data_IF_114937002874
#
_entry.id   IF_114937002874
#
_cell.length_a   1.000
_cell.length_b   1.000
_cell.length_c   1.000
_cell.angle_alpha   90.00
_cell.angle_beta   90.00
_cell.angle_gamma   90.00
#
_symmetry.space_group_name_H-M   'P 1'
#
loop_
_entity.id
_entity.type
_entity.pdbx_description
1 polymer ?
#
# COMPACT_ATOMS: atom_id res chain seq x y z
N UNK A 1 -13.39 10.01 7.71
CA UNK A 1 -14.15 9.70 6.65
C UNK A 1 -14.58 11.53 6.14
N UNK A 2 -13.80 11.47 4.81
CA UNK A 2 -14.24 12.67 3.97
C UNK A 2 -14.53 12.16 2.81
N UNK A 3 -15.88 13.36 2.41
CA UNK A 3 -16.56 12.92 0.98
C UNK A 3 -16.17 13.70 -0.14
N UNK A 4 -15.44 12.95 -0.80
CA UNK A 4 -15.38 13.64 -2.26
C UNK A 4 -16.47 12.96 -3.49
N UNK A 5 -16.19 14.36 -4.33
CA UNK A 5 -17.06 14.53 -5.06
C UNK A 5 -15.54 14.71 -6.95
N UNK A 6 -15.68 13.58 -7.18
CA UNK A 6 -14.59 14.15 -8.86
C UNK A 6 -15.59 13.96 -10.05
N UNK A 7 -15.30 14.81 -10.88
CA UNK A 7 -15.57 14.98 -11.89
C UNK A 7 -14.65 15.39 -12.85
N UNK A 8 -14.81 14.80 -14.44
CA UNK A 8 -13.82 14.81 -15.25
C UNK A 8 -14.20 13.58 -16.30
N UNK A 9 -13.19 13.31 -17.80
CA UNK A 9 -13.34 12.63 -18.50
C UNK A 9 -13.52 11.17 -17.65
N UNK A 10 -14.17 9.87 -18.14
CA UNK A 10 -14.36 8.55 -17.35
C UNK A 10 -12.44 7.98 -17.38
N UNK A 11 -11.94 8.12 -17.86
CA UNK A 11 -10.47 7.57 -18.64
C UNK A 11 -9.89 7.97 -17.11
N UNK A 12 -10.02 9.45 -17.13
CA UNK A 12 -8.85 10.03 -16.12
C UNK A 12 -9.67 10.15 -14.85
N UNK A 13 -11.15 10.03 -14.67
CA UNK A 13 -11.59 9.92 -13.25
C UNK A 13 -11.38 8.10 -12.49
N UNK A 14 -10.93 7.48 -14.13
CA UNK A 14 -10.76 5.81 -13.52
C UNK A 14 -8.89 6.11 -12.85
N UNK A 15 -8.87 6.45 -13.76
CA UNK A 15 -6.73 6.57 -13.56
C UNK A 15 -6.44 7.02 -11.75
N UNK A 16 -7.59 8.12 -11.64
CA UNK A 16 -7.56 9.11 -10.55
C UNK A 16 -8.04 7.77 -9.23
N UNK A 17 -9.02 7.51 -9.26
CA UNK A 17 -9.35 6.66 -8.70
C UNK A 17 -8.49 5.40 -8.25
N UNK A 18 -8.15 4.82 -9.53
CA UNK A 18 -6.73 3.61 -8.98
C UNK A 18 -5.62 4.10 -8.08
N UNK A 19 -5.59 5.07 -8.35
CA UNK A 19 -4.02 5.97 -7.79
C UNK A 19 -4.30 6.23 -6.33
N UNK A 20 -5.91 6.29 -5.91
CA UNK A 20 -6.20 6.47 -4.94
C UNK A 20 -6.43 5.07 -3.51
N UNK A 21 -6.69 4.16 -4.55
CA UNK A 21 -6.79 2.95 -3.83
C UNK A 21 -5.51 2.35 -3.72
N UNK A 22 -4.81 2.76 -4.46
CA UNK A 22 -3.27 2.29 -4.14
C UNK A 22 -2.52 2.80 -2.93
N UNK A 23 -3.00 3.10 -2.25
CA UNK A 23 -2.31 4.46 -1.52
C UNK A 23 -3.26 3.62 -0.07
N UNK A 24 -1.63 2.94 0.94
CA UNK A 24 -2.10 2.04 1.92
C UNK A 24 -2.34 2.92 2.75
N UNK A 25 -2.62 4.38 3.11
CA UNK A 25 -3.33 4.69 4.31
C UNK A 25 -4.49 5.44 3.54
N UNK A 26 -5.39 5.18 2.56
CA UNK A 26 -6.72 5.13 2.04
C UNK A 26 -7.24 4.17 2.08
N UNK A 27 -9.09 4.37 2.49
CA UNK A 27 -9.87 3.21 2.10
C UNK A 27 -10.73 4.14 1.29
N UNK A 28 -11.23 3.48 0.19
CA UNK A 28 -12.24 4.37 -0.51
C UNK A 28 -13.26 3.29 -0.80
N UNK A 29 -14.32 4.21 -0.13
CA UNK A 29 -15.25 3.29 -0.41
C UNK A 29 -16.24 4.16 -2.00
N UNK A 30 -16.65 3.44 -3.00
CA UNK A 30 -17.27 4.34 -3.94
C UNK A 30 -19.05 4.43 -3.42
N UNK A 31 -19.71 5.62 -3.82
CA UNK A 31 -20.91 5.18 -3.45
C UNK A 31 -22.18 5.32 -4.70
N UNK A 32 -21.55 5.79 -5.34
CA UNK A 32 -22.05 6.22 -7.03
C UNK A 32 -21.39 6.36 -7.72
N UNK A 33 -21.82 6.78 -9.56
CA UNK A 33 -21.29 7.24 -10.49
C UNK A 33 -22.63 7.68 -11.00
N UNK A 34 -22.11 8.73 -12.00
CA UNK A 34 -23.31 9.92 -12.82
C UNK A 34 -22.42 10.54 -14.09
N UNK A 35 -23.45 9.97 -15.44
CA UNK A 35 -22.98 10.69 -16.35
C UNK A 35 -23.70 12.22 -16.40
N UNK A 36 -22.70 12.92 -16.53
CA UNK A 36 -22.86 14.38 -17.06
C UNK A 36 -23.79 14.58 -17.86
N UNK A 37 -24.67 15.60 -17.71
CA UNK A 37 -25.51 15.68 -19.35
C UNK A 37 -24.97 16.50 -20.33
N UNK A 38 -24.13 17.48 -20.28
CA UNK A 38 -23.88 18.48 -20.81
C UNK A 38 -22.50 18.03 -21.42
N UNK A 39 -21.27 17.24 -21.05
CA UNK A 39 -20.25 17.16 -21.18
C UNK A 39 -20.02 15.65 -21.13
N UNK A 40 -19.62 14.68 -22.05
CA UNK A 40 -19.04 13.40 -22.20
C UNK A 40 -18.31 12.85 -20.53
N UNK A 41 -18.61 13.44 -19.50
CA UNK A 41 -18.04 13.25 -18.19
C UNK A 41 -18.45 12.14 -17.50
N UNK A 42 -18.25 12.20 -16.29
CA UNK A 42 -18.45 11.62 -15.13
C UNK A 42 -18.37 12.39 -13.84
N UNK A 43 -19.15 12.32 -12.82
CA UNK A 43 -19.30 12.67 -11.41
C UNK A 43 -19.11 11.40 -10.68
N UNK A 44 -18.06 11.13 -9.73
CA UNK A 44 -18.15 10.11 -9.16
C UNK A 44 -18.03 10.52 -7.57
N UNK A 45 -19.10 10.25 -6.58
CA UNK A 45 -19.36 10.23 -5.31
C UNK A 45 -18.64 8.91 -4.64
N UNK A 46 -17.40 9.15 -3.59
CA UNK A 46 -16.94 8.56 -2.64
C UNK A 46 -16.38 9.02 -0.86
N UNK A 47 -16.26 8.06 -0.72
CA UNK A 47 -16.29 8.10 0.74
C UNK A 47 -14.85 7.91 1.30
N UNK A 48 -13.51 8.55 1.75
CA UNK A 48 -12.44 8.22 2.05
C UNK A 48 -12.63 8.28 3.36
N UNK A 49 -11.74 7.12 3.92
CA UNK A 49 -11.07 7.29 5.10
C UNK A 49 -9.60 7.10 5.26
N UNK A 50 -8.90 8.03 6.18
CA UNK A 50 -7.50 8.07 6.25
C UNK A 50 -6.79 7.14 7.27
N UNK A 51 -6.33 6.17 7.47
CA UNK A 51 -5.90 5.18 7.88
C UNK A 51 -4.24 5.87 8.38
N UNK A 52 -3.70 6.10 9.16
CA UNK A 52 -2.73 7.05 9.57
C UNK A 52 -1.38 5.87 10.19
N UNK A 53 -2.69 4.61 10.91
CA UNK A 53 -1.96 3.82 11.59
C UNK A 53 -1.54 2.96 10.87
N UNK A 54 -1.73 2.31 9.70
CA UNK A 54 -2.04 1.17 8.84
C UNK A 54 -0.78 1.31 7.62
N UNK A 55 0.50 2.26 7.74
CA UNK A 55 1.31 2.57 6.84
C UNK A 55 2.28 1.59 7.02
N UNK A 56 2.92 0.76 7.76
CA UNK A 56 3.45 -0.62 8.23
C UNK A 56 2.21 -1.75 7.49
N UNK A 57 2.65 -2.22 6.58
CA UNK A 57 2.53 -3.74 6.34
C UNK A 57 3.13 -4.97 6.45
N UNK A 58 3.28 -5.99 6.47
CA UNK A 58 4.69 -7.00 6.54
C UNK A 58 4.27 -7.93 5.54
N UNK A 59 5.08 -7.90 5.03
CA UNK A 59 5.55 -8.79 3.66
C UNK A 59 5.91 -10.24 4.15
N UNK A 60 5.06 -11.27 3.64
CA UNK A 60 5.69 -12.65 4.07
C UNK A 60 6.12 -13.10 2.65
N UNK A 61 7.41 -13.74 2.29
CA UNK A 61 7.61 -14.65 1.83
C UNK A 61 7.82 -15.78 1.97
N UNK A 62 7.29 -17.02 1.09
CA UNK A 62 7.78 -18.04 1.31
C UNK A 62 8.95 -18.67 0.58
N UNK A 63 9.66 -19.29 1.48
CA UNK A 63 10.95 -20.14 0.42
C UNK A 63 11.00 -21.53 -0.16
N UNK A 64 11.04 -22.07 -0.48
CA UNK A 64 11.03 -23.45 -1.25
C UNK A 64 11.10 -24.74 -0.41
N UNK A 65 11.90 -24.10 0.75
CA UNK A 65 12.59 -25.36 1.81
C UNK A 65 11.53 -24.77 3.13
N UNK A 66 10.59 -24.17 2.84
CA UNK A 66 9.43 -23.92 4.05
C UNK A 66 9.89 -23.15 5.00
N UNK A 67 10.26 -22.29 4.70
CA UNK A 67 11.12 -21.04 5.35
C UNK A 67 10.09 -20.10 5.12
N UNK A 68 9.65 -18.69 5.97
CA UNK A 68 9.21 -17.50 5.99
C UNK A 68 10.43 -16.43 6.16
N UNK A 69 10.07 -15.77 5.35
CA UNK A 69 11.28 -14.06 5.55
C UNK A 69 9.71 -13.17 5.18
N UNK A 70 10.14 -12.41 6.59
CA UNK A 70 9.13 -11.07 7.14
C UNK A 70 9.85 -9.96 6.65
N UNK A 71 8.92 -9.26 6.16
CA UNK A 71 9.34 -8.07 5.55
C UNK A 71 8.29 -6.93 6.09
N UNK A 72 9.25 -5.97 7.24
CA UNK A 72 8.46 -4.90 7.66
C UNK A 72 8.24 -3.77 6.42
N UNK A 73 7.33 -3.04 6.02
CA UNK A 73 7.62 -2.11 4.86
C UNK A 73 6.36 -1.24 5.33
N UNK A 74 7.43 0.47 5.43
CA UNK A 74 6.51 1.32 5.65
C UNK A 74 5.85 1.67 3.90
N UNK A 75 4.64 2.34 3.92
CA UNK A 75 4.05 2.95 2.77
C UNK A 75 4.14 1.68 1.64
N UNK A 76 3.65 0.41 1.77
CA UNK A 76 3.68 -0.48 0.62
C UNK A 76 2.72 -0.07 -0.15
N UNK A 77 2.94 -0.04 -1.49
CA UNK A 77 2.25 0.22 -2.78
C UNK A 77 2.12 -1.84 -3.43
N UNK A 78 1.40 -2.01 -3.80
CA UNK A 78 0.91 -2.91 -4.13
C UNK A 78 0.44 -3.07 -5.38
N UNK A 79 0.62 -3.12 -6.98
CA UNK A 79 -0.14 -3.32 -8.02
C UNK A 79 -0.04 -4.35 -8.77
N UNK A 80 -1.17 -4.89 -9.88
CA UNK A 80 -0.69 -6.03 -11.12
C UNK A 80 -0.33 -5.03 -12.19
N UNK A 81 0.47 -5.60 -12.95
CA UNK A 81 1.07 -4.85 -13.96
C UNK A 81 0.56 -5.37 -15.30
N UNK A 82 0.51 -6.37 -15.05
CA UNK A 82 0.43 -7.62 -16.24
C UNK A 82 -0.61 -8.60 -15.68
N UNK A 83 -1.11 -9.59 -16.39
CA UNK A 83 -1.92 -10.63 -15.78
C UNK A 83 -0.87 -11.88 -15.06
N UNK A 84 -1.19 -11.76 -13.61
CA UNK A 84 -0.34 -12.80 -12.88
C UNK A 84 0.98 -12.04 -12.51
N UNK A 85 1.04 -10.77 -12.96
CA UNK A 85 2.08 -10.02 -12.67
C UNK A 85 2.23 -8.67 -11.76
N UNK A 86 2.68 -9.21 -10.38
CA UNK A 86 2.15 -7.94 -9.29
C UNK A 86 3.68 -7.41 -8.78
N UNK A 87 3.59 -6.06 -8.56
CA UNK A 87 4.82 -5.22 -8.13
C UNK A 87 4.08 -5.07 -6.71
N UNK A 88 5.20 -5.25 -5.77
CA UNK A 88 4.79 -4.70 -4.32
C UNK A 88 6.59 -3.69 -4.25
N UNK A 89 6.34 -2.90 -3.45
CA UNK A 89 7.14 -1.63 -3.58
C UNK A 89 6.78 -0.72 -2.42
N UNK A 90 7.94 -0.70 -1.26
CA UNK A 90 7.57 0.26 0.20
C UNK A 90 9.05 0.30 0.67
N UNK A 91 8.96 1.49 1.36
CA UNK A 91 10.35 1.74 1.86
C UNK A 91 10.48 0.51 3.89
N UNK A 92 11.74 -0.09 3.49
CA UNK A 92 12.08 -1.47 4.54
C UNK A 92 12.76 -0.32 5.57
N UNK A 93 12.68 -0.83 6.47
CA UNK A 93 13.19 -0.32 7.83
C UNK A 93 14.60 -0.85 7.87
N UNK A 94 15.89 -0.77 7.42
CA UNK A 94 17.02 -1.42 8.06
C UNK A 94 17.53 -0.88 9.20
N UNK A 95 17.19 -1.97 10.28
CA UNK A 95 17.67 -1.72 11.14
C UNK A 95 18.99 -2.14 11.63
N UNK A 96 19.73 -2.97 10.79
CA UNK A 96 21.29 -3.80 10.87
C UNK A 96 22.19 -2.41 10.65
N UNK A 97 21.30 -1.03 10.30
CA UNK A 97 22.50 -0.19 10.50
C UNK A 97 23.29 0.58 12.00
N UNK A 98 22.61 -0.18 13.13
CA UNK A 98 23.59 -0.21 14.42
C UNK A 98 23.76 -1.99 14.60
N UNK A 99 24.71 -2.51 13.52
CA UNK A 99 25.51 -3.60 14.09
C UNK A 99 25.94 -3.39 15.68
N UNK A 100 25.68 -3.20 16.93
CA UNK A 100 26.53 -3.00 17.87
C UNK A 100 26.35 -4.68 18.56
N UNK A 101 27.75 -4.83 17.81
CA UNK A 101 28.36 -6.38 18.91
C UNK A 101 27.99 -6.25 19.98
N UNK A 102 27.34 -7.70 19.95
CA UNK A 102 26.92 -8.13 21.46
C UNK A 102 28.17 -8.60 21.63
N UNK A 103 29.25 -8.05 23.41
CA UNK A 103 30.14 -8.26 24.08
C UNK A 103 30.09 -10.03 23.96
N UNK A 104 30.95 -11.03 22.87
CA UNK A 104 30.78 -12.47 23.20
C UNK A 104 31.30 -12.67 24.91
N UNK A 105 30.47 -12.97 25.86
CA UNK A 105 30.27 -13.35 26.91
C UNK A 105 31.64 -14.50 26.90
N UNK A 106 32.38 -14.30 27.20
CA UNK A 106 33.60 -15.79 27.01
C UNK A 106 33.44 -16.35 28.60
N UNK A 107 32.60 -17.47 28.67
CA UNK A 107 32.32 -18.25 29.62
C UNK A 107 33.62 -19.16 30.12
N UNK A 108 34.13 -18.17 31.26
CA UNK A 108 35.81 -19.22 31.45
C UNK A 108 35.12 -20.31 32.59
N UNK A 109 34.67 -21.55 31.48
CA UNK A 109 34.90 -22.87 32.48
C UNK A 109 36.27 -22.81 33.58
N UNK A 110 35.68 -22.65 34.87
CA UNK A 110 36.26 -23.37 36.02
C UNK A 110 35.73 -23.80 37.24
#
# INVERSE_FOLDING_TARGET
MIKLQVLGQPDQVKSFLQDIRQRPQIELHQEGMQEMADENGICVTCEVDLQPSSRIKIVHLSTQDGGEIRMPLQDLIYAEIEEGRKILAGKSFDIFSDRKKEPEIMAHTK
#
